data_IF_304590734442
#
_entry.id   IF_304590734442
#
_cell.length_a   1.000
_cell.length_b   1.000
_cell.length_c   1.000
_cell.angle_alpha   90.00
_cell.angle_beta   90.00
_cell.angle_gamma   90.00
#
_symmetry.space_group_name_H-M   'P 1'
#
loop_
_entity.id
_entity.type
_entity.pdbx_description
1 polymer ?
#
# COMPACT_ATOMS: atom_id res chain seq x y z
N UNK A 1 -73.13 -12.80 71.57
CA UNK A 1 -72.75 -13.38 69.63
C UNK A 1 -72.48 -11.31 69.18
N UNK A 2 -72.05 -11.33 68.63
CA UNK A 2 -71.60 -10.54 67.31
C UNK A 2 -70.80 -10.29 66.40
N UNK A 3 -70.36 -10.70 65.65
CA UNK A 3 -69.87 -11.01 64.95
C UNK A 3 -68.60 -9.96 63.88
N UNK A 4 -67.11 -10.29 64.21
CA UNK A 4 -66.34 -9.40 63.98
C UNK A 4 -66.26 -9.61 62.25
N UNK A 5 -67.06 -8.81 61.34
CA UNK A 5 -66.39 -8.57 60.05
C UNK A 5 -64.90 -8.38 59.60
N UNK A 6 -64.12 -9.49 59.26
CA UNK A 6 -63.16 -9.55 58.64
C UNK A 6 -63.16 -8.73 57.08
N UNK A 7 -63.01 -7.34 56.88
CA UNK A 7 -63.34 -7.30 55.76
C UNK A 7 -61.23 -6.85 55.31
N UNK A 8 -60.58 -7.90 54.44
CA UNK A 8 -59.74 -8.17 53.71
C UNK A 8 -59.88 -7.02 52.81
N UNK A 9 -59.32 -5.97 52.67
CA UNK A 9 -59.13 -5.01 51.87
C UNK A 9 -57.72 -5.33 50.46
N UNK A 10 -58.27 -6.10 49.22
CA UNK A 10 -57.30 -6.22 48.18
C UNK A 10 -57.13 -5.45 47.77
N UNK A 11 -55.95 -4.66 48.06
CA UNK A 11 -55.15 -3.13 47.06
C UNK A 11 -54.55 -4.28 46.30
N UNK A 12 -55.17 -3.92 45.19
CA UNK A 12 -54.57 -4.52 43.65
C UNK A 12 -53.21 -3.53 43.61
N UNK A 13 -52.05 -3.89 43.72
CA UNK A 13 -50.81 -3.09 43.19
C UNK A 13 -51.29 -3.34 41.84
N UNK A 14 -51.42 -2.40 40.86
CA UNK A 14 -51.16 -2.95 39.39
C UNK A 14 -49.57 -1.33 39.15
N UNK A 15 -48.62 -2.53 38.96
CA UNK A 15 -47.08 -2.17 38.86
C UNK A 15 -47.40 -1.87 37.26
N UNK A 16 -47.12 -0.56 36.73
CA UNK A 16 -46.51 -0.24 35.12
C UNK A 16 -45.70 -1.15 34.87
N UNK A 17 -46.02 -2.34 34.06
CA UNK A 17 -44.98 -3.16 33.24
C UNK A 17 -44.47 -2.72 31.91
N UNK A 18 -44.00 -1.05 31.91
CA UNK A 18 -43.58 -0.89 30.52
C UNK A 18 -42.41 -0.51 30.97
N UNK A 19 -41.11 -1.00 30.59
CA UNK A 19 -39.64 -0.16 30.52
C UNK A 19 -38.96 -1.09 30.28
N UNK A 20 -39.47 -2.79 28.94
CA UNK A 20 -38.17 -3.08 28.24
C UNK A 20 -37.84 -2.08 26.95
N UNK A 21 -36.64 -1.36 26.97
CA UNK A 21 -35.66 -0.50 25.93
C UNK A 21 -36.40 -1.61 24.65
N UNK A 22 -36.94 -0.72 23.60
CA UNK A 22 -37.38 -1.85 22.64
C UNK A 22 -36.33 -1.40 21.51
N UNK A 23 -35.23 -1.00 22.07
CA UNK A 23 -33.65 -1.61 21.17
C UNK A 23 -32.68 -1.49 22.26
N UNK A 24 -31.67 -2.03 21.81
CA UNK A 24 -30.57 -2.03 22.72
C UNK A 24 -29.03 -2.60 21.78
N UNK A 25 -28.21 -1.16 21.80
CA UNK A 25 -27.38 -1.31 20.77
C UNK A 25 -25.82 -1.59 22.01
N UNK A 26 -24.54 -2.29 21.07
CA UNK A 26 -23.64 -2.14 21.64
C UNK A 26 -22.50 -1.99 20.66
N UNK A 27 -21.79 -0.92 21.60
CA UNK A 27 -20.51 -0.88 20.26
C UNK A 27 -19.33 -0.90 20.55
N UNK A 28 -18.38 -2.01 19.72
CA UNK A 28 -17.43 -2.65 20.37
C UNK A 28 -16.01 -1.81 20.70
N UNK A 29 -16.13 -0.44 20.57
CA UNK A 29 -15.43 0.44 21.09
C UNK A 29 -15.99 1.73 21.68
N UNK A 30 -15.64 2.04 22.81
CA UNK A 30 -15.91 3.00 23.55
C UNK A 30 -14.74 4.21 22.87
N UNK A 31 -13.95 4.02 21.92
CA UNK A 31 -13.31 5.19 21.47
C UNK A 31 -13.33 5.26 19.84
N UNK A 32 -13.54 6.19 19.88
CA UNK A 32 -13.43 6.61 17.97
C UNK A 32 -12.11 7.20 17.77
N UNK A 33 -10.99 6.86 16.96
CA UNK A 33 -9.89 6.91 16.35
C UNK A 33 -10.25 7.59 14.46
N UNK A 34 -10.33 9.07 14.28
CA UNK A 34 -10.33 9.38 13.24
C UNK A 34 -9.65 8.38 12.17
N UNK A 35 -10.51 7.63 10.92
CA UNK A 35 -10.06 6.98 9.71
C UNK A 35 -10.19 5.26 10.16
N UNK A 36 -10.69 5.06 11.52
CA UNK A 36 -10.52 3.76 12.09
C UNK A 36 -12.55 2.84 11.35
N UNK A 37 -12.06 1.87 11.27
CA UNK A 37 -13.59 1.32 10.89
C UNK A 37 -14.08 1.00 12.16
N UNK A 38 -15.36 1.13 12.81
CA UNK A 38 -15.87 0.92 13.83
C UNK A 38 -16.97 -0.36 13.35
N UNK A 39 -17.09 -0.96 14.01
CA UNK A 39 -18.14 -1.98 14.23
C UNK A 39 -19.11 -2.06 15.05
N UNK A 40 -20.46 -1.86 14.93
CA UNK A 40 -21.60 -1.52 16.06
C UNK A 40 -22.87 -2.65 16.14
N UNK A 41 -23.00 -3.57 16.74
CA UNK A 41 -23.76 -4.52 17.15
C UNK A 41 -25.28 -4.13 18.16
N UNK A 42 -26.40 -4.45 16.99
CA UNK A 42 -27.66 -3.97 17.77
C UNK A 42 -28.83 -5.32 17.60
N UNK A 43 -29.48 -4.81 19.06
CA UNK A 43 -30.94 -5.75 18.52
C UNK A 43 -32.08 -4.80 19.12
N UNK A 44 -33.15 -5.31 18.16
CA UNK A 44 -34.39 -4.77 18.24
C UNK A 44 -35.38 -5.80 18.98
N UNK A 45 -36.40 -5.13 19.41
CA UNK A 45 -37.56 -5.94 20.60
C UNK A 45 -37.88 -6.51 19.49
N UNK A 46 -38.94 -7.70 20.40
CA UNK A 46 -40.12 -8.43 19.34
C UNK A 46 -41.29 -7.84 18.78
N UNK A 47 -41.29 -7.94 17.42
CA UNK A 47 -41.97 -7.23 16.30
C UNK A 47 -41.41 -6.21 15.56
N UNK A 48 -40.11 -5.79 16.15
CA UNK A 48 -39.33 -5.02 14.87
C UNK A 48 -38.29 -5.86 13.83
N UNK A 49 -38.63 -7.04 13.78
CA UNK A 49 -37.20 -8.02 12.67
C UNK A 49 -37.88 -7.53 11.69
N UNK A 50 -36.72 -7.61 10.71
CA UNK A 50 -36.93 -7.20 9.39
C UNK A 50 -36.95 -5.57 9.32
N UNK A 51 -36.88 -4.68 10.21
CA UNK A 51 -37.34 -3.41 9.94
C UNK A 51 -35.81 -2.47 10.04
N UNK A 52 -36.07 -0.97 9.08
CA UNK A 52 -34.89 -0.63 9.03
C UNK A 52 -34.84 0.20 10.44
N UNK A 53 -33.49 -0.13 10.39
CA UNK A 53 -32.70 0.96 11.91
C UNK A 53 -31.94 1.69 11.65
N UNK A 54 -32.03 3.26 11.68
CA UNK A 54 -31.50 4.48 11.45
C UNK A 54 -30.46 4.40 12.03
N UNK A 55 -29.20 4.72 12.42
CA UNK A 55 -27.93 4.90 12.69
C UNK A 55 -27.45 6.24 12.29
N UNK A 56 -27.60 7.03 13.57
CA UNK A 56 -27.02 8.57 12.88
C UNK A 56 -25.96 8.69 14.57
N UNK A 57 -25.03 9.43 13.99
CA UNK A 57 -23.79 9.79 14.55
C UNK A 57 -23.54 11.70 14.48
N UNK A 58 -23.32 12.06 15.87
CA UNK A 58 -23.88 13.40 16.72
C UNK A 58 -22.39 13.48 17.17
N UNK A 59 -21.95 15.11 16.42
CA UNK A 59 -20.89 15.63 17.10
C UNK A 59 -21.61 16.24 18.41
N UNK A 60 -20.91 16.53 19.82
CA UNK A 60 -21.51 17.22 20.68
C UNK A 60 -21.76 18.82 20.23
N UNK A 61 -21.84 19.28 19.18
CA UNK A 61 -23.00 20.53 18.70
C UNK A 61 -24.74 20.17 18.50
N UNK A 62 -24.80 18.55 18.29
CA UNK A 62 -25.59 17.85 17.67
C UNK A 62 -25.65 18.24 16.31
N UNK A 63 -24.23 18.22 15.19
CA UNK A 63 -24.46 18.15 13.99
C UNK A 63 -24.28 16.38 13.53
N UNK A 64 -25.25 16.43 12.53
CA UNK A 64 -24.86 15.07 11.68
C UNK A 64 -23.50 14.97 10.89
N UNK A 65 -22.71 13.98 11.44
CA UNK A 65 -21.58 13.75 11.09
C UNK A 65 -21.65 12.39 10.02
N UNK A 66 -22.82 11.33 10.61
CA UNK A 66 -22.99 10.20 9.34
C UNK A 66 -24.19 9.54 10.07
N UNK A 67 -25.07 9.51 8.83
CA UNK A 67 -26.36 8.73 8.81
C UNK A 67 -26.16 6.99 7.75
N UNK A 68 -26.57 5.76 8.49
CA UNK A 68 -26.73 4.66 7.66
C UNK A 68 -28.23 4.29 8.69
N UNK A 69 -28.43 3.56 7.63
CA UNK A 69 -29.55 2.72 7.50
C UNK A 69 -29.24 1.23 7.85
N UNK A 70 -30.03 0.37 8.42
CA UNK A 70 -29.20 -0.90 8.53
C UNK A 70 -30.67 -2.19 8.75
N UNK A 71 -30.74 -2.74 7.75
CA UNK A 71 -32.21 -3.73 8.18
C UNK A 71 -31.51 -4.76 9.14
N UNK A 72 -32.67 -5.12 10.45
CA UNK A 72 -32.33 -6.01 11.42
C UNK A 72 -32.68 -7.69 10.54
N UNK A 73 -32.35 -8.40 11.21
CA UNK A 73 -32.48 -9.89 10.73
C UNK A 73 -33.62 -10.50 11.33
N UNK A 74 -33.78 -11.81 10.95
CA UNK A 74 -35.31 -12.45 11.23
C UNK A 74 -35.01 -13.15 12.90
N UNK A 75 -33.55 -12.30 13.66
CA UNK A 75 -33.73 -12.56 15.11
C UNK A 75 -33.48 -11.06 15.90
N UNK A 76 -33.82 -10.27 14.83
CA UNK A 76 -33.54 -8.93 15.73
C UNK A 76 -32.55 -8.53 15.82
N UNK A 77 -31.29 -8.99 15.33
CA UNK A 77 -29.89 -8.70 15.03
C UNK A 77 -29.54 -7.72 14.05
N UNK A 78 -28.40 -6.69 14.39
CA UNK A 78 -28.01 -5.89 13.28
C UNK A 78 -26.48 -5.43 13.46
N UNK A 79 -25.58 -5.51 12.72
CA UNK A 79 -24.48 -4.94 12.33
C UNK A 79 -23.96 -3.82 10.92
N UNK A 80 -23.54 -3.29 11.87
CA UNK A 80 -23.12 -1.91 11.27
C UNK A 80 -21.52 -1.96 11.11
N UNK A 81 -20.90 -1.26 9.91
CA UNK A 81 -19.25 -1.22 10.24
C UNK A 81 -19.26 0.32 9.16
N UNK A 82 -18.57 1.18 9.92
CA UNK A 82 -18.18 2.43 9.39
C UNK A 82 -17.32 2.80 9.76
N UNK A 83 -16.90 3.94 8.94
CA UNK A 83 -15.35 4.39 8.68
C UNK A 83 -15.51 5.47 9.71
N UNK A 84 -15.17 6.25 10.37
CA UNK A 84 -15.23 7.37 11.04
C UNK A 84 -14.29 8.62 10.58
N UNK A 85 -14.72 9.31 10.03
CA UNK A 85 -14.38 10.55 9.10
C UNK A 85 -13.48 11.17 9.68
N UNK A 86 -12.33 11.44 8.86
CA UNK A 86 -10.94 11.83 9.01
C UNK A 86 -10.80 13.33 9.15
N UNK A 87 -12.08 13.93 9.65
CA UNK A 87 -12.59 15.77 10.27
C UNK A 87 -13.28 15.75 11.15
N UNK A 88 -13.69 14.61 11.97
CA UNK A 88 -14.18 15.04 13.39
C UNK A 88 -13.22 15.61 14.08
N UNK A 89 -14.18 16.59 14.91
CA UNK A 89 -12.84 17.47 15.98
C UNK A 89 -13.25 16.45 17.45
N UNK A 90 -11.91 15.91 18.24
CA UNK A 90 -12.06 15.04 19.12
C UNK A 90 -13.14 16.42 20.28
N UNK A 91 -13.48 15.13 20.97
CA UNK A 91 -15.14 15.33 21.79
C UNK A 91 -15.94 14.15 21.79
N UNK A 92 -17.19 14.20 22.82
CA UNK A 92 -18.09 13.17 22.81
C UNK A 92 -18.81 13.16 21.47
N UNK A 93 -19.13 12.21 21.26
CA UNK A 93 -19.90 11.42 20.19
C UNK A 93 -21.81 11.01 20.80
N UNK A 94 -22.01 11.43 20.42
CA UNK A 94 -23.71 11.01 20.54
C UNK A 94 -23.92 9.94 19.44
N UNK A 95 -24.25 8.56 19.65
CA UNK A 95 -24.60 7.81 18.59
C UNK A 95 -26.07 7.45 18.72
N UNK A 96 -26.88 7.67 18.30
CA UNK A 96 -28.61 7.45 18.21
C UNK A 96 -29.01 6.69 17.09
N UNK A 97 -29.40 5.45 17.78
CA UNK A 97 -30.40 4.57 16.79
C UNK A 97 -32.21 4.86 16.59
N UNK A 98 -32.61 4.87 15.55
CA UNK A 98 -34.03 5.20 15.60
C UNK A 98 -34.42 4.12 15.15
N UNK A 99 -35.59 3.86 15.13
CA UNK A 99 -36.62 2.44 14.97
C UNK A 99 -37.89 2.77 14.35
N UNK A 100 -38.86 2.80 13.60
CA UNK A 100 -40.17 3.20 13.23
C UNK A 100 -41.07 1.62 13.37
N UNK A 101 -42.17 2.07 14.48
CA UNK A 101 -43.02 0.97 14.35
C UNK A 101 -44.53 1.58 14.25
N UNK A 102 -45.30 1.45 13.18
CA UNK A 102 -46.64 2.03 12.95
C UNK A 102 -46.58 3.59 13.37
N UNK A 103 -45.82 4.31 12.73
CA UNK A 103 -45.98 5.60 12.92
C UNK A 103 -45.41 5.84 14.10
N UNK A 104 -44.91 5.02 15.02
CA UNK A 104 -44.10 5.98 16.49
C UNK A 104 -42.70 5.36 16.55
N UNK A 105 -41.72 6.52 16.49
CA UNK A 105 -40.29 6.62 16.66
C UNK A 105 -40.07 6.00 17.53
N UNK A 106 -39.04 4.97 17.96
CA UNK A 106 -38.26 4.40 19.11
C UNK A 106 -36.67 4.93 19.05
N UNK A 107 -36.23 5.70 19.86
CA UNK A 107 -35.03 6.16 19.99
C UNK A 107 -33.87 5.61 20.82
N UNK A 108 -32.97 5.65 20.84
CA UNK A 108 -31.68 5.20 22.09
C UNK A 108 -30.33 5.75 21.61
N UNK A 109 -29.89 6.21 22.70
CA UNK A 109 -29.03 7.08 22.44
C UNK A 109 -27.67 6.54 23.29
N UNK A 110 -26.51 6.68 22.65
CA UNK A 110 -25.46 6.34 23.62
C UNK A 110 -23.95 7.08 23.20
N UNK A 111 -23.75 7.65 23.95
CA UNK A 111 -22.39 8.31 23.73
C UNK A 111 -21.35 8.22 24.37
N UNK A 112 -20.42 8.29 23.26
CA UNK A 112 -18.76 7.59 23.05
C UNK A 112 -17.53 8.64 22.92
N UNK A 113 -16.39 8.58 23.11
CA UNK A 113 -15.70 9.70 23.37
C UNK A 113 -14.66 9.55 22.01
N UNK A 114 -14.71 10.56 21.53
CA UNK A 114 -13.63 10.60 20.14
C UNK A 114 -12.45 11.20 20.36
N UNK A 115 -11.32 10.54 20.86
CA UNK A 115 -10.09 10.25 21.23
C UNK A 115 -9.59 11.03 20.48
N UNK A 116 -8.52 12.14 20.51
CA UNK A 116 -7.28 12.89 19.42
C UNK A 116 -6.85 11.39 18.29
N UNK A 117 -7.05 12.15 17.40
CA UNK A 117 -6.09 11.60 16.66
C UNK A 117 -4.60 11.38 17.21
N UNK A 118 -4.03 9.82 17.37
CA UNK A 118 -2.94 9.70 17.78
C UNK A 118 -1.63 10.60 16.51
N UNK A 119 -0.96 11.31 17.22
CA UNK A 119 -0.42 12.14 16.52
C UNK A 119 -0.29 10.99 15.07
N UNK A 120 -0.09 11.56 14.20
CA UNK A 120 0.91 10.55 13.21
C UNK A 120 1.58 11.64 13.13
N UNK A 121 2.63 11.71 13.99
CA UNK A 121 4.12 12.43 14.20
C UNK A 121 4.58 12.68 12.81
N UNK A 122 4.41 13.64 12.35
CA UNK A 122 4.16 14.31 11.07
C UNK A 122 6.29 14.13 10.50
N UNK A 123 7.08 13.68 11.88
CA UNK A 123 8.07 13.49 11.01
C UNK A 123 8.30 12.36 9.89
N UNK A 124 8.51 12.43 8.73
CA UNK A 124 8.57 12.09 7.64
C UNK A 124 9.20 10.27 7.96
N UNK A 125 8.70 9.22 7.55
CA UNK A 125 9.29 7.91 7.63
C UNK A 125 10.46 8.12 7.12
N UNK A 126 11.60 8.13 7.52
CA UNK A 126 12.56 8.08 6.15
C UNK A 126 12.91 6.71 6.33
N UNK A 127 13.23 7.01 4.73
CA UNK A 127 13.79 5.53 4.11
C UNK A 127 15.24 4.51 4.62
N UNK A 128 15.18 3.87 4.03
CA UNK A 128 16.29 3.19 4.52
C UNK A 128 17.84 3.23 4.39
N UNK A 129 18.33 3.88 5.35
CA UNK A 129 19.68 4.69 4.85
C UNK A 129 19.65 6.08 5.43
N UNK A 130 18.46 6.84 5.91
CA UNK A 130 18.37 7.91 6.21
C UNK A 130 17.97 8.36 7.46
N UNK A 131 18.06 8.56 8.31
CA UNK A 131 18.06 9.56 9.57
C UNK A 131 17.42 10.99 9.85
N UNK A 132 16.39 11.19 10.36
CA UNK A 132 15.83 12.30 10.75
C UNK A 132 16.56 12.99 11.28
N UNK A 133 17.11 14.42 11.01
CA UNK A 133 17.76 15.27 11.38
C UNK A 133 16.95 16.66 11.50
N UNK A 134 16.76 17.70 12.33
CA UNK A 134 16.28 18.88 12.52
C UNK A 134 14.66 18.37 10.78
N UNK A 135 13.95 17.86 10.97
CA UNK A 135 12.69 17.66 10.71
C UNK A 135 12.72 17.23 9.14
N UNK A 136 14.42 16.89 8.25
CA UNK A 136 14.39 16.25 6.99
C UNK A 136 15.06 14.77 7.19
N UNK A 137 15.17 13.81 6.09
CA UNK A 137 15.40 12.91 6.50
C UNK A 137 16.57 13.30 5.47
N UNK A 138 17.95 12.71 6.38
CA UNK A 138 19.20 13.18 5.89
C UNK A 138 20.32 11.67 5.82
N UNK A 139 21.18 11.43 4.64
CA UNK A 139 21.71 10.46 5.00
C UNK A 139 22.58 9.94 6.03
N UNK A 140 22.21 9.13 6.67
CA UNK A 140 23.08 8.19 7.59
C UNK A 140 24.21 8.36 7.62
N UNK A 141 25.25 8.93 7.90
CA UNK A 141 26.43 9.38 7.60
C UNK A 141 27.74 8.90 8.81
N UNK A 142 26.74 8.26 10.06
CA UNK A 142 27.19 7.11 11.39
C UNK A 142 27.49 5.76 10.70
N UNK A 143 26.11 4.91 10.07
CA UNK A 143 26.06 3.79 8.88
C UNK A 143 27.22 4.19 7.98
N UNK A 144 28.71 4.97 7.64
CA UNK A 144 29.26 4.88 6.45
C UNK A 144 30.66 4.56 7.50
N UNK A 145 31.13 4.37 8.75
CA UNK A 145 31.79 4.24 9.12
C UNK A 145 31.97 2.35 9.93
N UNK A 146 30.88 2.35 10.10
CA UNK A 146 30.82 0.44 10.44
C UNK A 146 30.17 -0.36 9.80
N UNK A 147 29.60 0.24 8.21
CA UNK A 147 29.23 -1.13 7.12
C UNK A 147 30.32 -1.17 6.15
N UNK A 148 30.99 -1.09 6.51
CA UNK A 148 32.52 -2.34 5.60
C UNK A 148 32.69 -3.56 6.16
N UNK A 149 31.74 -4.14 6.40
CA UNK A 149 32.18 -6.02 6.37
C UNK A 149 30.55 -6.51 5.67
N UNK A 150 29.78 -6.24 6.03
CA UNK A 150 28.27 -7.55 6.01
C UNK A 150 27.30 -6.94 5.81
N UNK A 151 27.15 -5.63 4.50
CA UNK A 151 26.03 -5.89 3.60
C UNK A 151 25.82 -5.58 3.09
N UNK A 152 25.86 -6.95 1.78
CA UNK A 152 25.09 -6.63 0.54
C UNK A 152 24.00 -5.74 0.31
N UNK A 153 24.47 -4.84 -0.11
CA UNK A 153 23.85 -3.96 -0.60
C UNK A 153 22.56 -4.52 -1.30
N UNK A 154 21.14 -4.39 -0.81
CA UNK A 154 20.15 -4.27 -1.47
C UNK A 154 19.51 -2.89 -2.30
N UNK A 155 20.38 -2.50 -2.47
CA UNK A 155 20.32 -1.39 -3.21
C UNK A 155 19.95 -1.37 -4.77
N UNK A 156 18.38 -1.72 -4.80
CA UNK A 156 17.69 -2.23 -5.73
C UNK A 156 18.83 -2.83 -7.29
N UNK A 157 18.76 -3.98 -7.46
CA UNK A 157 19.08 -4.05 -8.78
C UNK A 157 18.52 -3.94 -10.14
N UNK A 158 18.27 -2.54 -9.85
CA UNK A 158 17.78 -2.24 -11.40
C UNK A 158 18.49 -1.43 -12.60
N UNK A 159 17.69 -2.09 -13.78
CA UNK A 159 18.47 -1.51 -14.60
C UNK A 159 18.27 0.30 -15.34
N UNK A 160 18.98 0.87 -14.48
CA UNK A 160 19.43 2.57 -14.44
C UNK A 160 19.35 3.16 -15.61
N UNK A 161 20.07 2.79 -16.65
CA UNK A 161 20.31 3.13 -17.94
C UNK A 161 18.94 2.65 -18.54
N UNK A 162 18.73 1.81 -18.47
CA UNK A 162 17.98 1.17 -19.65
C UNK A 162 16.12 1.94 -19.39
N UNK A 163 15.89 2.36 -17.87
CA UNK A 163 14.90 2.78 -17.69
C UNK A 163 14.83 4.33 -17.73
N UNK A 164 16.02 4.67 -17.65
CA UNK A 164 15.88 6.40 -17.97
C UNK A 164 16.18 6.64 -19.69
N UNK A 165 16.73 5.51 -20.43
CA UNK A 165 16.35 5.16 -21.88
C UNK A 165 14.88 5.29 -22.58
N UNK A 166 14.60 4.37 -21.78
CA UNK A 166 13.26 3.67 -21.92
C UNK A 166 12.05 4.15 -21.49
N UNK A 167 12.23 5.12 -20.45
CA UNK A 167 11.20 6.04 -20.10
C UNK A 167 10.32 5.42 -18.51
N UNK A 168 10.66 3.56 -18.45
CA UNK A 168 9.49 3.01 -17.67
C UNK A 168 10.47 2.13 -16.92
N UNK A 169 10.91 1.29 -16.09
CA UNK A 169 10.85 -0.07 -15.54
C UNK A 169 9.88 -0.97 -16.22
N UNK A 170 8.96 -0.95 -16.75
CA UNK A 170 8.08 -1.71 -17.14
C UNK A 170 8.13 -1.45 -18.59
N UNK A 171 8.74 -1.37 -18.97
CA UNK A 171 9.10 -1.12 -21.07
C UNK A 171 9.66 -2.59 -21.10
N UNK A 172 8.84 -2.73 -22.64
CA UNK A 172 9.09 -4.17 -22.92
C UNK A 172 10.94 -4.20 -22.82
N UNK A 173 11.45 -3.25 -23.33
CA UNK A 173 13.25 -3.91 -23.61
C UNK A 173 14.15 -3.89 -22.29
N UNK A 174 13.80 -3.18 -21.28
CA UNK A 174 13.63 -3.69 -19.53
C UNK A 174 13.18 -4.63 -19.13
N UNK A 175 12.44 -5.41 -19.44
CA UNK A 175 11.87 -6.53 -18.64
C UNK A 175 12.35 -7.45 -19.77
N UNK A 176 12.77 -7.31 -20.63
CA UNK A 176 13.53 -8.44 -21.61
C UNK A 176 14.73 -8.37 -21.33
N UNK A 177 15.55 -7.34 -20.17
CA UNK A 177 16.87 -7.54 -19.22
C UNK A 177 16.61 -8.45 -18.54
N UNK A 178 15.50 -8.08 -17.62
CA UNK A 178 15.08 -8.89 -16.30
C UNK A 178 14.92 -9.94 -16.59
N UNK A 179 14.20 -10.75 -17.77
CA UNK A 179 13.71 -11.84 -18.20
C UNK A 179 15.03 -12.95 -18.53
N UNK A 180 16.35 -12.22 -19.30
CA UNK A 180 17.39 -12.71 -19.65
C UNK A 180 18.26 -12.98 -18.05
N UNK A 181 18.34 -11.64 -17.24
CA UNK A 181 19.26 -12.18 -16.32
C UNK A 181 18.93 -13.03 -15.75
N UNK A 182 16.99 -12.75 -14.58
CA UNK A 182 16.81 -14.09 -13.88
C UNK A 182 16.38 -15.12 -13.90
N UNK A 183 16.00 -15.38 -15.59
CA UNK A 183 16.01 -17.06 -16.38
C UNK A 183 17.12 -17.69 -16.87
N UNK A 184 17.82 -16.90 -17.24
CA UNK A 184 18.85 -17.93 -18.70
C UNK A 184 20.60 -17.33 -17.63
N UNK A 185 20.98 -16.06 -16.97
CA UNK A 185 22.16 -15.84 -16.56
C UNK A 185 22.24 -16.02 -14.79
N UNK A 186 21.34 -16.03 -13.93
CA UNK A 186 21.09 -16.38 -12.56
C UNK A 186 20.78 -17.74 -12.39
N UNK A 187 20.47 -18.55 -13.66
CA UNK A 187 20.00 -20.25 -13.84
C UNK A 187 21.69 -20.52 -13.46
N UNK A 188 22.67 -20.06 -14.04
CA UNK A 188 23.37 -21.13 -14.49
C UNK A 188 25.02 -20.33 -13.75
N UNK A 189 26.21 -21.40 -13.19
CA UNK A 189 26.89 -20.85 -12.31
C UNK A 189 27.94 -19.25 -13.07
N UNK A 190 28.53 -19.42 -13.95
CA UNK A 190 28.94 -18.59 -15.13
C UNK A 190 28.23 -17.27 -15.24
N UNK A 191 26.86 -17.86 -15.47
CA UNK A 191 26.38 -16.38 -15.72
C UNK A 191 26.09 -15.56 -14.59
N UNK A 192 25.67 -16.32 -13.29
CA UNK A 192 25.51 -15.62 -11.65
C UNK A 192 27.38 -14.75 -11.38
N UNK A 193 28.04 -15.82 -12.02
CA UNK A 193 29.41 -14.72 -11.90
C UNK A 193 29.76 -13.43 -12.06
N UNK A 194 29.67 -13.66 -13.84
CA UNK A 194 29.73 -12.45 -15.00
C UNK A 194 28.32 -11.10 -14.58
N UNK A 195 27.23 -11.81 -14.02
CA UNK A 195 26.55 -10.64 -13.24
C UNK A 195 27.03 -10.35 -11.80
N UNK A 196 27.74 -10.93 -11.49
CA UNK A 196 27.84 -10.16 -9.99
C UNK A 196 29.29 -8.76 -9.97
N UNK A 197 29.70 -9.46 -11.36
CA UNK A 197 31.26 -9.08 -11.83
C UNK A 197 30.75 -7.23 -12.43
N UNK A 198 30.34 -7.55 -12.89
CA UNK A 198 29.70 -6.60 -14.34
C UNK A 198 28.06 -5.34 -13.49
N UNK A 199 28.06 -6.23 -12.48
CA UNK A 199 27.12 -5.05 -11.36
C UNK A 199 28.36 -4.40 -10.36
N UNK A 200 28.72 -4.59 -10.47
CA UNK A 200 29.93 -4.13 -9.68
C UNK A 200 30.41 -2.66 -10.00
N UNK A 201 31.02 -2.95 -11.34
CA UNK A 201 30.97 -2.04 -12.40
C UNK A 201 30.12 -0.98 -12.73
N UNK A 202 28.68 -1.93 -13.07
CA UNK A 202 27.64 -1.06 -13.50
C UNK A 202 27.03 -0.10 -12.93
N UNK A 203 27.15 -0.61 -11.07
CA UNK A 203 26.52 0.62 -10.39
C UNK A 203 27.33 1.54 -9.98
N UNK A 204 28.64 1.86 -10.17
CA UNK A 204 29.20 2.89 -10.23
C UNK A 204 29.37 4.04 -11.13
N UNK A 205 28.71 3.64 -12.25
CA UNK A 205 28.68 5.37 -13.44
C UNK A 205 27.11 5.00 -13.15
N UNK A 206 26.54 4.21 -13.78
CA UNK A 206 25.02 3.49 -14.06
C UNK A 206 23.91 5.15 -13.42
N UNK A 207 24.28 5.62 -11.77
CA UNK A 207 23.39 6.62 -11.16
C UNK A 207 23.79 7.65 -11.96
N UNK A 208 24.79 8.22 -12.14
CA UNK A 208 25.00 9.44 -12.97
C UNK A 208 24.82 9.47 -14.20
N UNK A 209 25.04 8.18 -15.51
CA UNK A 209 24.40 7.99 -16.55
C UNK A 209 22.78 8.68 -16.57
N UNK A 210 22.32 7.60 -15.77
CA UNK A 210 20.84 7.82 -15.89
C UNK A 210 20.00 9.19 -15.07
N UNK A 211 20.87 9.93 -14.13
CA UNK A 211 20.34 11.43 -14.16
C UNK A 211 20.82 12.54 -15.45
N UNK A 212 22.04 12.17 -16.10
CA UNK A 212 22.14 12.80 -17.40
C UNK A 212 21.55 12.64 -18.39
N UNK A 213 20.74 11.49 -18.51
CA UNK A 213 19.90 10.52 -19.73
C UNK A 213 18.45 11.77 -19.09
N UNK A 214 18.24 11.95 -17.84
CA UNK A 214 17.09 12.52 -17.92
C UNK A 214 16.86 14.07 -17.86
N UNK A 215 18.05 14.76 -17.98
CA UNK A 215 18.46 16.19 -17.99
C UNK A 215 18.45 16.61 -19.68
N UNK A 216 18.69 15.61 -20.64
CA UNK A 216 19.30 16.07 -21.85
C UNK A 216 18.74 15.02 -22.89
N UNK A 217 17.42 15.30 -23.64
CA UNK A 217 17.04 14.40 -24.55
C UNK A 217 17.46 13.88 -25.44
N UNK A 218 18.79 14.64 -25.58
CA UNK A 218 19.57 14.46 -27.20
C UNK A 218 20.05 13.03 -26.87
N UNK A 219 20.99 13.49 -25.20
CA UNK A 219 22.21 12.68 -24.77
C UNK A 219 21.33 11.18 -24.59
N UNK A 220 19.78 11.06 -24.38
CA UNK A 220 19.51 10.04 -23.91
C UNK A 220 18.74 9.34 -25.61
N UNK A 221 18.54 9.74 -26.58
CA UNK A 221 18.19 9.36 -27.47
C UNK A 221 19.40 8.79 -28.22
N UNK A 222 21.38 9.45 -27.84
CA UNK A 222 22.09 8.54 -28.40
C UNK A 222 22.49 7.09 -27.74
N UNK A 223 21.96 7.28 -26.31
CA UNK A 223 22.00 6.38 -25.88
C UNK A 223 21.56 5.10 -25.85
N UNK A 224 19.96 5.24 -26.74
CA UNK A 224 18.89 4.63 -27.21
C UNK A 224 19.64 4.06 -28.44
N UNK A 225 19.91 4.95 -29.48
CA UNK A 225 20.47 4.34 -30.49
C UNK A 225 21.83 3.02 -30.41
N UNK A 226 22.73 3.59 -29.40
CA UNK A 226 23.88 2.94 -28.28
C UNK A 226 22.91 1.41 -28.38
N UNK A 227 22.34 1.40 -27.19
CA UNK A 227 21.99 0.49 -26.63
C UNK A 227 21.00 -0.74 -27.21
N UNK A 228 20.03 -0.14 -28.06
CA UNK A 228 19.11 -0.90 -28.83
C UNK A 228 19.79 -1.94 -29.44
N UNK A 229 20.78 -1.89 -30.71
CA UNK A 229 21.22 -2.93 -30.94
C UNK A 229 22.28 -4.06 -30.02
N UNK A 230 22.48 -3.58 -28.79
CA UNK A 230 22.79 -4.89 -27.71
C UNK A 230 21.76 -5.09 -27.58
N UNK A 231 20.38 -4.81 -27.12
CA UNK A 231 19.43 -5.05 -26.90
C UNK A 231 19.15 -6.78 -27.54
N UNK A 232 18.98 -6.24 -28.94
CA UNK A 232 18.77 -7.48 -29.75
C UNK A 232 19.54 -8.30 -29.94
N UNK A 233 21.20 -8.18 -29.82
CA UNK A 233 22.12 -9.39 -29.59
C UNK A 233 22.10 -10.13 -28.37
N UNK A 234 21.20 -9.38 -27.18
CA UNK A 234 21.36 -10.38 -26.01
C UNK A 234 19.72 -11.10 -26.20
N UNK A 235 18.46 -10.83 -27.08
CA UNK A 235 18.19 -11.93 -27.13
C UNK A 235 18.86 -13.68 -27.96
N UNK A 236 20.02 -13.59 -28.05
CA UNK A 236 20.20 -14.94 -28.42
C UNK A 236 20.65 -15.81 -27.88
N UNK A 237 20.86 -15.05 -26.18
CA UNK A 237 20.83 -15.95 -25.33
C UNK A 237 19.94 -16.69 -24.74
N UNK A 238 18.86 -15.84 -24.89
CA UNK A 238 16.73 -16.70 -24.47
C UNK A 238 17.28 -18.23 -24.99
N UNK A 239 18.06 -18.90 -25.96
CA UNK A 239 18.19 -19.88 -26.82
C UNK A 239 18.95 -20.99 -26.09
N UNK A 240 19.48 -20.43 -24.72
CA UNK A 240 21.10 -20.89 -24.37
C UNK A 240 20.42 -21.87 -23.38
N UNK A 241 20.26 -23.04 -23.19
CA UNK A 241 19.80 -24.56 -22.24
C UNK A 241 20.47 -24.96 -21.08
N UNK A 242 21.78 -24.60 -21.70
CA UNK A 242 23.08 -25.34 -20.91
C UNK A 242 24.06 -24.37 -20.33
N UNK A 243 25.22 -24.69 -19.40
CA UNK A 243 25.81 -23.82 -19.13
C UNK A 243 26.97 -23.41 -19.66
N UNK A 244 27.31 -24.22 -20.74
CA UNK A 244 28.44 -24.17 -21.85
C UNK A 244 27.80 -23.07 -22.98
N UNK A 245 26.25 -23.29 -23.43
CA UNK A 245 25.73 -22.77 -24.37
C UNK A 245 26.01 -21.19 -23.67
N UNK A 246 25.31 -20.78 -22.26
CA UNK A 246 25.36 -19.50 -21.98
C UNK A 246 26.54 -18.77 -21.86
N UNK A 247 27.77 -19.85 -21.87
CA UNK A 247 29.18 -19.38 -21.67
C UNK A 247 29.22 -18.88 -23.12
N UNK A 248 29.22 -20.25 -24.37
CA UNK A 248 29.46 -20.14 -25.72
C UNK A 248 29.26 -18.80 -26.05
N UNK A 249 27.34 -18.74 -26.13
CA UNK A 249 26.38 -17.74 -26.80
C UNK A 249 27.11 -16.22 -25.98
N UNK A 250 27.15 -16.26 -24.81
CA UNK A 250 27.66 -15.14 -23.98
C UNK A 250 28.93 -14.40 -24.83
N UNK A 251 29.87 -15.38 -24.75
CA UNK A 251 30.84 -14.88 -25.64
C UNK A 251 31.08 -14.53 -26.96
N UNK A 252 30.41 -14.94 -27.59
CA UNK A 252 29.77 -14.69 -28.92
C UNK A 252 29.13 -13.36 -29.37
N UNK A 253 28.24 -13.06 -28.30
CA UNK A 253 27.33 -11.78 -27.89
C UNK A 253 28.27 -10.45 -27.98
N UNK A 254 29.08 -10.83 -26.82
CA UNK A 254 29.88 -10.01 -26.47
C UNK A 254 31.05 -9.08 -27.64
N UNK A 255 31.58 -10.84 -28.17
CA UNK A 255 32.16 -10.04 -29.65
C UNK A 255 31.53 -9.55 -30.46
N UNK A 256 30.87 -10.04 -31.03
CA UNK A 256 29.75 -9.14 -31.87
C UNK A 256 29.44 -8.09 -31.28
N UNK A 257 29.39 -7.68 -30.26
CA UNK A 257 28.58 -6.01 -29.77
C UNK A 257 30.46 -5.27 -29.46
N UNK A 258 31.17 -6.31 -29.27
CA UNK A 258 33.24 -5.19 -29.62
C UNK A 258 32.78 -5.07 -31.38
N UNK A 259 32.72 -5.78 -31.94
CA UNK A 259 32.91 -6.27 -33.04
C UNK A 259 31.99 -4.87 -33.93
N UNK A 260 31.08 -4.66 -33.46
CA UNK A 260 29.54 -3.66 -34.06
C UNK A 260 30.42 -2.67 -33.89
N UNK A 261 30.51 -2.05 -32.36
CA UNK A 261 30.69 -0.52 -31.99
C UNK A 261 32.15 -0.13 -31.64
N UNK A 262 33.45 -1.14 -32.32
CA UNK A 262 34.70 -0.58 -32.29
C UNK A 262 35.06 -1.10 -33.83
N UNK A 263 34.51 -2.57 -34.19
CA UNK A 263 35.53 -2.78 -35.09
C UNK A 263 34.83 -2.35 -36.60
N UNK A 264 34.05 -2.15 -36.89
CA UNK A 264 33.15 -1.30 -37.97
C UNK A 264 33.74 0.39 -37.87
N UNK A 265 33.59 1.09 -37.19
CA UNK A 265 34.36 2.32 -37.10
C UNK A 265 35.44 2.23 -37.13
N UNK A 266 36.35 1.35 -36.99
CA UNK A 266 37.73 0.97 -37.12
C UNK A 266 38.17 0.99 -38.89
N UNK A 267 37.44 0.06 -39.41
CA UNK A 267 37.13 -0.13 -40.55
C UNK A 267 37.06 1.23 -41.55
N UNK A 268 36.04 2.05 -41.06
CA UNK A 268 35.75 2.78 -41.96
C UNK A 268 36.48 3.97 -41.81
N UNK A 269 36.88 4.17 -40.60
CA UNK A 269 37.94 5.14 -40.14
C UNK A 269 39.71 4.79 -41.27
N UNK A 270 40.01 3.83 -41.12
CA UNK A 270 41.15 3.09 -41.48
C UNK A 270 40.53 3.11 -43.65
N UNK A 271 39.90 2.80 -43.66
CA UNK A 271 39.21 3.02 -44.94
C UNK A 271 39.09 4.28 -45.96
N UNK A 272 38.35 5.27 -44.89
CA UNK A 272 38.37 6.99 -45.38
C UNK A 272 40.19 7.34 -45.25
N UNK A 273 41.24 7.05 -44.56
CA UNK A 273 42.44 7.09 -44.49
C UNK A 273 43.24 6.76 -45.78
N UNK A 274 43.14 5.51 -46.08
CA UNK A 274 43.68 4.70 -47.22
C UNK A 274 43.16 5.53 -48.84
N UNK A 275 41.95 6.32 -48.51
CA UNK A 275 40.96 6.79 -49.68
C UNK A 275 41.75 8.54 -50.09
N UNK A 276 41.89 9.09 -48.82
CA UNK A 276 42.77 10.47 -48.75
C UNK A 276 44.10 10.56 -48.44
#
# INVERSE_FOLDING_TARGET
MKFASLAVLLTLVISPAFAQSVISFDVDTTEFVPGEIVELKGTVGAGLEGQPVAVEINDSDGKVILIRTVTSDINGEFVIKFKVPDNVEPGELDIVTNVELDGQSFSETKQVEATETPESSSDPVCGTGTILKDGMCVVDKSQQIQKTTEEKSSKGGGCLIATATYGSELAPQVQKLRELRDNQLLGTESGTNFINSFNHVYYTFSPHVADYERENPIFKELVKASITPMLSTLSIMEYAESESEVLGIGIGVILMNVGMYFGIPAIVIIGIKRKF
#
